data_IF_502120789603
#
_entry.id   IF_502120789603
#
_cell.length_a   1.000
_cell.length_b   1.000
_cell.length_c   1.000
_cell.angle_alpha   90.00
_cell.angle_beta   90.00
_cell.angle_gamma   90.00
#
_symmetry.space_group_name_H-M   'P 1'
#
loop_
_entity.id
_entity.type
_entity.pdbx_description
1 polymer ?
#
# COMPACT_ATOMS: atom_id res chain seq x y z
N UNK A 1 -17.86 1.70 31.03
CA UNK A 1 -19.54 2.88 30.64
C UNK A 1 -20.62 1.35 31.09
N UNK A 2 -21.25 2.13 31.15
CA UNK A 2 -23.00 1.96 31.38
C UNK A 2 -23.73 2.11 30.15
N UNK A 3 -24.07 0.72 29.30
CA UNK A 3 -24.63 0.68 28.13
C UNK A 3 -26.08 0.87 28.03
N UNK A 4 -26.97 1.88 27.89
CA UNK A 4 -28.33 2.76 28.17
C UNK A 4 -29.22 1.51 27.36
N UNK A 5 -28.45 0.79 26.36
CA UNK A 5 -29.53 -0.25 25.55
C UNK A 5 -29.88 -1.62 26.17
N UNK A 6 -28.39 -2.10 26.47
CA UNK A 6 -28.50 -3.64 27.36
C UNK A 6 -28.09 -3.65 28.56
N UNK A 7 -27.63 -2.61 29.15
CA UNK A 7 -27.69 -2.53 30.83
C UNK A 7 -26.85 -2.96 30.96
N UNK A 8 -25.41 -3.42 30.27
CA UNK A 8 -24.50 -4.02 30.63
C UNK A 8 -23.40 -3.47 30.81
N UNK A 9 -22.23 -3.14 31.42
CA UNK A 9 -20.95 -2.52 31.57
C UNK A 9 -20.36 -3.06 31.00
N UNK A 10 -19.69 -2.24 30.08
CA UNK A 10 -18.49 -2.49 29.13
C UNK A 10 -17.62 -1.31 29.39
N UNK A 11 -15.91 -2.55 29.59
CA UNK A 11 -14.64 -1.53 29.55
C UNK A 11 -14.59 -0.56 28.40
N UNK A 12 -14.09 0.23 28.33
CA UNK A 12 -13.37 1.17 27.51
C UNK A 12 -12.74 0.19 27.16
N UNK A 13 -11.70 -0.28 27.25
CA UNK A 13 -10.82 -1.14 26.56
C UNK A 13 -11.26 -1.99 25.79
N UNK A 14 -12.67 -2.64 26.08
CA UNK A 14 -13.36 -3.77 25.09
C UNK A 14 -13.36 -3.54 23.79
N UNK A 15 -12.95 -4.16 22.51
CA UNK A 15 -12.61 -4.30 21.62
C UNK A 15 -11.81 -3.45 21.16
N UNK A 16 -10.63 -3.35 21.92
CA UNK A 16 -9.69 -2.31 21.47
C UNK A 16 -7.95 -3.51 22.25
N UNK A 17 -7.04 -2.96 21.38
CA UNK A 17 -6.13 -3.76 21.73
C UNK A 17 -5.53 -3.31 22.92
N UNK A 18 -6.08 -2.81 23.61
CA UNK A 18 -5.54 -2.33 25.05
C UNK A 18 -6.69 -3.18 26.33
N UNK A 19 -7.76 -4.44 25.30
CA UNK A 19 -8.03 -5.16 26.13
C UNK A 19 -7.62 -5.97 27.13
N UNK A 20 -7.32 -6.60 28.47
CA UNK A 20 -7.19 -7.46 29.10
C UNK A 20 -5.80 -7.06 29.40
N UNK A 21 -5.39 -5.81 29.20
CA UNK A 21 -3.73 -5.79 29.31
C UNK A 21 -3.65 -5.10 30.66
N UNK A 22 -2.19 -5.92 31.77
CA UNK A 22 -1.91 -5.58 32.85
C UNK A 22 -0.84 -4.39 32.26
N UNK A 23 -0.49 -3.95 31.73
CA UNK A 23 0.88 -2.98 30.89
C UNK A 23 0.27 -1.99 30.70
N UNK A 24 1.26 -0.68 31.47
CA UNK A 24 0.81 0.99 30.63
C UNK A 24 0.01 0.72 29.51
N UNK A 25 -0.50 1.93 29.13
CA UNK A 25 -0.72 2.83 27.40
C UNK A 25 0.04 2.85 26.75
N UNK A 26 0.66 4.35 27.21
CA UNK A 26 1.99 4.59 26.69
C UNK A 26 2.96 3.52 26.58
N UNK A 27 3.13 2.52 27.00
CA UNK A 27 4.52 1.37 26.75
C UNK A 27 4.03 0.21 25.68
N UNK A 28 2.63 -0.03 25.61
CA UNK A 28 1.62 -0.61 24.44
C UNK A 28 2.17 0.24 22.70
N UNK A 29 1.28 1.50 23.01
CA UNK A 29 1.37 2.57 22.43
C UNK A 29 3.14 2.55 21.34
N UNK A 30 3.83 2.99 22.77
CA UNK A 30 5.31 3.38 22.13
C UNK A 30 6.16 2.19 21.40
N UNK A 31 5.82 0.79 22.15
CA UNK A 31 6.15 -0.14 21.06
C UNK A 31 5.86 -0.52 19.73
N UNK A 32 4.17 -0.52 20.05
CA UNK A 32 3.81 -0.19 18.57
C UNK A 32 4.54 0.37 17.32
N UNK A 33 4.23 1.53 18.01
CA UNK A 33 5.32 3.14 16.90
C UNK A 33 6.41 2.31 16.88
N UNK A 34 7.30 1.89 18.02
CA UNK A 34 8.75 1.62 17.25
C UNK A 34 8.82 0.29 16.61
N UNK A 35 7.67 -0.58 16.03
CA UNK A 35 7.68 -1.48 15.15
C UNK A 35 7.34 -0.96 13.94
N UNK A 36 5.97 0.44 13.92
CA UNK A 36 6.02 0.93 12.90
C UNK A 36 7.03 1.91 12.23
N UNK A 37 8.43 2.14 12.76
CA UNK A 37 9.32 2.81 12.59
C UNK A 37 10.47 1.82 12.27
N UNK A 38 10.01 0.33 12.12
CA UNK A 38 11.34 -0.05 11.46
C UNK A 38 12.16 -1.14 12.43
N UNK A 39 11.57 -0.93 13.63
CA UNK A 39 12.63 -1.47 14.69
C UNK A 39 11.80 -3.21 14.61
N UNK A 40 12.87 -4.55 14.73
CA UNK A 40 12.51 -6.01 14.59
C UNK A 40 11.64 -5.94 16.06
N UNK A 41 10.65 -6.82 16.16
CA UNK A 41 10.20 -7.66 17.81
C UNK A 41 11.36 -7.78 19.06
N UNK A 42 12.73 -8.52 18.09
CA UNK A 42 13.39 -8.50 19.78
C UNK A 42 14.40 -7.18 19.71
N UNK A 43 14.22 -6.20 19.03
CA UNK A 43 14.63 -5.18 19.75
C UNK A 43 13.82 -4.25 20.21
N UNK A 44 12.71 -4.41 20.02
CA UNK A 44 11.24 -3.81 20.83
C UNK A 44 11.75 -4.42 21.95
N UNK A 45 11.77 -5.40 22.07
CA UNK A 45 11.65 -6.15 23.11
C UNK A 45 12.78 -5.64 24.31
N UNK A 46 13.58 -5.50 23.63
CA UNK A 46 15.60 -4.85 24.57
C UNK A 46 15.09 -3.94 24.93
N UNK A 47 14.31 -2.52 24.43
CA UNK A 47 14.00 -1.55 24.16
C UNK A 47 13.12 -1.21 25.24
N UNK A 48 12.35 -1.58 25.45
CA UNK A 48 11.03 -1.62 26.80
C UNK A 48 11.24 -2.71 27.24
N UNK A 49 12.01 -3.16 27.42
CA UNK A 49 12.29 -4.41 28.93
C UNK A 49 11.22 -5.21 28.68
N UNK A 50 11.23 -6.43 27.79
CA UNK A 50 9.69 -7.02 27.69
C UNK A 50 9.85 -8.33 27.09
N UNK A 51 9.42 -9.32 27.38
CA UNK A 51 9.17 -10.49 26.72
C UNK A 51 9.19 -10.10 24.65
N UNK A 52 9.71 -11.31 23.76
CA UNK A 52 9.80 -11.03 22.54
C UNK A 52 8.34 -11.46 21.90
N UNK A 53 7.78 -12.48 22.67
CA UNK A 53 6.90 -12.86 22.49
C UNK A 53 5.20 -11.84 22.36
N UNK A 54 5.33 -11.59 23.93
CA UNK A 54 4.61 -10.35 24.25
C UNK A 54 4.70 -9.54 23.40
N UNK A 55 5.71 -8.60 22.75
CA UNK A 55 5.72 -8.10 21.44
C UNK A 55 5.07 -8.43 20.29
N UNK A 56 4.81 -9.96 20.29
CA UNK A 56 4.43 -10.40 19.24
C UNK A 56 3.33 -10.52 19.15
N UNK A 57 2.97 -10.55 20.34
CA UNK A 57 0.74 -10.65 20.61
C UNK A 57 0.23 -9.31 20.63
N UNK A 58 1.25 -8.55 20.94
CA UNK A 58 0.79 -6.80 20.62
C UNK A 58 0.61 -6.64 19.38
N UNK A 59 1.21 -7.29 18.34
CA UNK A 59 1.46 -6.79 16.83
C UNK A 59 0.62 -7.75 16.45
N UNK A 60 0.11 -9.16 16.67
CA UNK A 60 -0.81 -9.75 16.49
C UNK A 60 -2.37 -9.06 16.57
N UNK A 61 -2.73 -8.78 17.92
CA UNK A 61 -3.61 -8.26 18.22
C UNK A 61 -4.07 -6.59 17.58
N UNK A 62 -2.99 -6.12 17.28
CA UNK A 62 -3.21 -4.89 16.72
C UNK A 62 -3.67 -4.75 15.48
N UNK A 63 -2.84 -5.56 14.34
CA UNK A 63 -2.81 -5.75 13.16
C UNK A 63 -4.38 -5.93 13.20
N UNK A 64 -4.77 -6.75 13.58
CA UNK A 64 -6.37 -7.69 13.90
C UNK A 64 -7.34 -5.94 13.49
N UNK A 65 -7.48 -5.29 14.73
CA UNK A 65 -8.18 -4.16 14.97
C UNK A 65 -7.61 -3.08 13.59
N UNK A 66 -6.26 -2.66 13.17
CA UNK A 66 -5.77 -2.02 12.73
C UNK A 66 -6.48 -2.06 10.88
N UNK A 67 -6.80 -3.24 10.74
CA UNK A 67 -7.18 -4.01 9.26
C UNK A 67 -8.72 -3.32 9.39
N UNK A 68 -9.33 -3.55 10.37
CA UNK A 68 -10.80 -3.46 10.87
C UNK A 68 -11.02 -1.90 10.95
N UNK A 69 -10.05 -0.95 11.32
CA UNK A 69 -10.01 0.34 11.26
C UNK A 69 -9.55 1.00 10.13
N UNK A 70 -8.67 0.46 9.03
CA UNK A 70 -8.83 0.52 7.60
C UNK A 70 -9.46 0.44 6.47
N UNK A 71 -10.23 -0.69 6.71
CA UNK A 71 -11.33 -0.71 6.05
C UNK A 71 -12.72 -0.27 6.41
N UNK A 72 -12.88 0.58 7.54
CA UNK A 72 -13.79 1.64 8.23
C UNK A 72 -13.67 2.97 7.56
N UNK A 73 -12.59 3.32 7.17
CA UNK A 73 -11.54 4.76 7.29
C UNK A 73 -11.07 4.79 5.73
N UNK A 74 -11.05 3.95 5.12
CA UNK A 74 -10.70 3.89 3.65
C UNK A 74 -11.71 3.46 2.88
N UNK A 75 -12.42 4.27 2.48
CA UNK A 75 -13.62 4.07 1.64
C UNK A 75 -14.40 5.16 0.85
N UNK A 76 -15.02 4.91 0.14
CA UNK A 76 -15.51 6.22 -0.76
C UNK A 76 -14.33 7.43 -1.62
N UNK A 77 -12.92 6.84 -1.70
CA UNK A 77 -12.16 7.72 -2.21
C UNK A 77 -12.29 8.04 -3.20
N UNK A 78 -12.31 9.29 -3.45
CA UNK A 78 -12.05 9.64 -4.52
C UNK A 78 -10.70 10.42 -5.26
N UNK A 79 -10.36 9.45 -6.41
CA UNK A 79 -8.35 9.99 -6.96
C UNK A 79 -8.61 10.01 -8.40
N UNK A 80 -7.48 10.86 -8.40
CA UNK A 80 -7.56 10.91 -9.99
C UNK A 80 -6.52 9.73 -10.76
N UNK A 81 -5.40 9.20 -9.86
CA UNK A 81 -4.61 8.49 -10.61
C UNK A 81 -4.02 7.65 -9.18
N UNK A 82 -3.70 6.68 -9.68
CA UNK A 82 -3.76 5.55 -8.69
C UNK A 82 -2.04 4.74 -9.58
N UNK A 83 -0.82 4.83 -8.55
CA UNK A 83 0.54 3.94 -9.17
C UNK A 83 0.39 2.61 -8.35
N UNK A 84 0.10 1.47 -8.61
CA UNK A 84 0.62 -0.29 -8.46
C UNK A 84 2.47 -0.72 -8.81
N UNK A 85 2.50 -1.30 -7.72
CA UNK A 85 3.82 -1.71 -8.38
C UNK A 85 4.09 -2.62 -7.58
N UNK A 86 5.17 -3.90 -7.48
CA UNK A 86 5.57 -4.91 -6.78
C UNK A 86 6.85 -4.63 -6.05
N UNK A 87 7.01 -5.04 -4.74
CA UNK A 87 8.50 -4.72 -4.38
C UNK A 87 8.45 -6.09 -3.88
N UNK A 88 9.61 -6.50 -4.03
CA UNK A 88 10.55 -7.71 -3.52
C UNK A 88 10.77 -7.90 -1.99
N UNK A 89 9.98 -8.78 -1.53
CA UNK A 89 10.34 -9.06 0.26
C UNK A 89 11.23 -10.41 0.24
N UNK A 90 12.11 -10.23 1.33
CA UNK A 90 13.07 -11.52 1.38
C UNK A 90 12.45 -12.43 2.41
N UNK A 91 12.13 -13.56 1.98
CA UNK A 91 11.85 -14.34 3.56
C UNK A 91 13.27 -15.48 4.24
N UNK A 92 13.27 -15.62 5.00
CA UNK A 92 13.96 -15.99 6.05
C UNK A 92 14.31 -17.53 5.61
N UNK A 93 13.22 -18.58 4.74
CA UNK A 93 13.73 -19.80 4.58
C UNK A 93 14.68 -19.79 3.51
N UNK A 94 14.61 -19.04 2.31
CA UNK A 94 15.69 -18.62 1.08
C UNK A 94 17.22 -18.71 1.82
N UNK A 95 17.25 -18.38 3.19
CA UNK A 95 19.16 -17.79 3.68
C UNK A 95 19.19 -18.98 3.88
N UNK A 96 18.91 -20.27 4.06
CA UNK A 96 19.81 -21.65 4.19
C UNK A 96 20.82 -22.02 3.49
N UNK A 97 21.48 -21.40 2.97
CA UNK A 97 23.15 -21.09 2.62
C UNK A 97 23.61 -21.87 1.36
N UNK A 98 23.32 -21.53 0.46
CA UNK A 98 23.97 -21.95 -0.83
C UNK A 98 24.02 -21.06 -1.82
N UNK A 99 24.28 -19.83 -1.64
CA UNK A 99 24.37 -18.67 -2.72
C UNK A 99 25.46 -17.47 -2.86
N UNK A 100 26.25 -16.82 -3.55
CA UNK A 100 27.02 -15.79 -3.86
C UNK A 100 25.34 -14.30 -3.55
N UNK A 101 26.49 -13.33 -3.62
CA UNK A 101 25.70 -11.97 -3.58
C UNK A 101 24.87 -11.74 -4.97
N UNK A 102 25.58 -12.39 -6.00
CA UNK A 102 24.77 -11.58 -7.22
C UNK A 102 24.00 -13.16 -7.49
N UNK A 103 23.81 -14.15 -7.21
CA UNK A 103 22.81 -15.50 -7.29
C UNK A 103 21.91 -15.17 -6.43
N UNK A 104 21.99 -14.56 -5.05
CA UNK A 104 20.91 -14.42 -4.34
C UNK A 104 19.79 -13.14 -5.07
N UNK A 105 20.92 -12.54 -5.45
CA UNK A 105 19.58 -11.37 -6.09
C UNK A 105 19.06 -11.99 -7.23
N UNK A 106 19.65 -12.71 -8.25
CA UNK A 106 19.04 -13.49 -9.76
C UNK A 106 18.21 -14.68 -8.86
N UNK A 107 18.17 -15.57 -7.76
CA UNK A 107 17.45 -16.33 -7.29
C UNK A 107 16.49 -15.65 -6.49
N UNK A 108 16.47 -14.20 -6.16
CA UNK A 108 15.29 -13.25 -5.64
C UNK A 108 13.89 -13.36 -6.12
N UNK A 109 14.73 -13.05 -8.04
CA UNK A 109 13.47 -13.06 -8.74
C UNK A 109 12.36 -14.50 -8.82
N UNK A 110 12.85 -15.32 -7.99
CA UNK A 110 12.25 -16.84 -7.65
C UNK A 110 11.76 -17.15 -6.44
N UNK A 111 11.65 -15.96 -5.40
CA UNK A 111 11.45 -16.59 -4.16
C UNK A 111 9.45 -16.03 -4.40
N UNK A 112 8.35 -16.67 -3.65
CA UNK A 112 6.91 -16.89 -3.79
C UNK A 112 6.56 -15.60 -3.16
N UNK A 113 7.15 -14.60 -2.50
CA UNK A 113 6.22 -13.62 -1.74
C UNK A 113 7.29 -12.03 -2.43
N UNK A 114 5.99 -11.45 -2.70
CA UNK A 114 6.38 -10.34 -2.87
C UNK A 114 5.19 -9.32 -2.57
N UNK A 115 5.53 -8.01 -2.24
CA UNK A 115 4.42 -6.85 -1.60
C UNK A 115 3.78 -6.04 -2.45
N UNK A 116 2.85 -5.95 -2.51
CA UNK A 116 1.88 -5.27 -3.95
C UNK A 116 1.38 -4.00 -2.83
N UNK A 117 1.86 -2.68 -3.58
CA UNK A 117 0.99 -1.62 -2.71
C UNK A 117 0.36 -0.58 -4.03
N UNK A 118 -0.65 -0.11 -3.68
CA UNK A 118 -1.41 0.79 -4.33
C UNK A 118 -1.29 1.76 -4.01
N UNK A 119 -1.13 3.18 -4.74
CA UNK A 119 -0.60 4.43 -3.91
C UNK A 119 -1.33 5.77 -4.78
N UNK A 120 -1.63 6.62 -4.06
CA UNK A 120 -2.91 8.09 -4.56
C UNK A 120 -1.22 9.02 -4.79
N UNK A 121 -0.76 9.43 -5.75
CA UNK A 121 0.72 9.91 -6.06
C UNK A 121 -0.09 12.06 -5.53
N UNK A 122 -1.08 12.37 -5.48
CA UNK A 122 -1.54 13.77 -5.06
C UNK A 122 -1.69 13.96 -3.60
N UNK A 123 -2.41 13.26 -2.78
CA UNK A 123 -3.20 12.75 -1.66
C UNK A 123 -1.56 12.04 -0.65
N UNK A 124 -0.87 11.51 -1.49
CA UNK A 124 -0.13 10.26 -0.85
C UNK A 124 -0.63 8.96 0.33
N UNK A 125 -2.19 9.05 -0.33
CA UNK A 125 -2.74 7.97 -0.08
C UNK A 125 -2.07 6.40 -0.10
N UNK A 126 -2.07 5.86 0.62
CA UNK A 126 -1.56 4.22 0.67
C UNK A 126 -3.09 3.63 0.51
N UNK A 127 -3.39 3.22 -0.76
CA UNK A 127 -4.81 2.86 -0.73
C UNK A 127 -4.59 1.34 -0.04
N UNK A 128 -3.86 0.23 -0.50
CA UNK A 128 -3.73 -0.95 -0.05
C UNK A 128 -2.25 -1.34 -0.12
N UNK A 129 -2.12 -2.56 0.68
CA UNK A 129 -0.62 -3.12 0.90
C UNK A 129 -0.93 -4.75 1.01
N UNK A 130 -0.04 -5.20 0.21
CA UNK A 130 -0.40 -6.92 0.32
C UNK A 130 0.60 -7.35 0.05
N UNK A 131 0.57 -8.94 0.63
CA UNK A 131 2.00 -10.01 0.23
C UNK A 131 0.84 -11.23 -0.58
N UNK A 132 2.01 -11.62 -1.42
CA UNK A 132 1.74 -12.72 -2.30
C UNK A 132 2.67 -13.00 -3.29
N UNK A 133 2.33 -14.05 -3.74
CA UNK A 133 2.90 -14.56 -5.06
C UNK A 133 2.77 -13.21 -6.57
N UNK A 134 3.92 -13.59 -7.29
CA UNK A 134 3.31 -12.84 -8.94
C UNK A 134 2.91 -13.11 -9.44
N UNK A 135 1.89 -13.60 -9.66
CA UNK A 135 0.31 -14.12 -10.26
C UNK A 135 -0.41 -13.65 -10.53
N UNK A 136 -1.41 -13.74 -11.44
CA UNK A 136 -2.50 -13.51 -12.06
C UNK A 136 -3.68 -13.41 -11.02
N UNK A 137 -3.59 -14.36 -10.04
CA UNK A 137 -4.59 -13.89 -9.01
C UNK A 137 -4.58 -13.28 -7.87
N UNK A 138 -3.23 -12.78 -7.69
CA UNK A 138 -2.73 -12.17 -6.86
C UNK A 138 -3.27 -9.96 -7.39
N UNK A 139 -2.79 -10.13 -8.65
CA UNK A 139 -3.07 -8.79 -9.07
C UNK A 139 -4.83 -8.26 -9.13
N UNK A 140 -5.53 -9.48 -9.29
CA UNK A 140 -7.02 -9.44 -9.43
C UNK A 140 -6.96 -9.29 -8.37
N UNK A 141 -6.13 -9.64 -6.83
CA UNK A 141 -7.06 -9.53 -4.85
C UNK A 141 -6.59 -8.24 -5.02
N UNK A 142 -5.15 -8.01 -5.85
CA UNK A 142 -4.80 -6.21 -5.67
C UNK A 142 -5.95 -4.94 -5.71
N UNK A 143 -6.02 -5.61 -7.20
CA UNK A 143 -7.20 -4.19 -8.15
C UNK A 143 -8.24 -4.68 -7.18
N UNK A 144 -8.56 -5.62 -7.29
CA UNK A 144 -10.12 -6.01 -6.46
C UNK A 144 -9.99 -4.84 -4.79
N UNK A 145 -8.81 -5.03 -4.26
CA UNK A 145 -9.17 -4.28 -2.81
C UNK A 145 -9.19 -2.43 -3.12
N UNK A 146 -8.63 -2.42 -4.23
CA UNK A 146 -8.22 -1.36 -5.01
C UNK A 146 -9.67 -0.33 -5.07
N UNK A 147 -10.16 -1.43 -5.96
CA UNK A 147 -11.64 -0.81 -6.38
C UNK A 147 -12.95 -1.00 -4.98
N UNK A 148 -12.70 -1.60 -3.87
CA UNK A 148 -13.24 -1.61 -2.44
C UNK A 148 -12.99 -0.34 -2.31
N UNK A 149 -12.01 0.66 -2.13
CA UNK A 149 -11.86 1.96 -1.41
C UNK A 149 -11.68 2.70 -2.23
N UNK A 150 -12.13 2.63 -3.93
CA UNK A 150 -12.52 3.48 -4.82
C UNK A 150 -14.20 3.86 -4.20
N UNK A 151 -14.18 5.39 -4.49
CA UNK A 151 -15.55 6.04 -4.56
C UNK A 151 -16.56 4.86 -5.60
N UNK A 152 -18.17 4.77 -5.58
CA UNK A 152 -18.79 4.32 -6.77
C UNK A 152 -18.76 4.85 -7.63
N UNK A 153 -18.29 4.49 -9.19
CA UNK A 153 -18.39 5.08 -10.11
C UNK A 153 -16.67 5.43 -10.60
N UNK A 154 -15.92 6.09 -9.31
CA UNK A 154 -14.28 6.45 -9.66
C UNK A 154 -13.33 5.30 -10.59
N UNK A 155 -12.94 6.21 -11.63
CA UNK A 155 -11.90 4.77 -12.37
C UNK A 155 -10.99 6.17 -12.16
N UNK A 156 -10.13 6.08 -11.68
CA UNK A 156 -8.82 7.19 -11.61
C UNK A 156 -8.12 6.59 -12.99
N UNK A 157 -6.88 7.05 -12.89
CA UNK A 157 -5.67 6.87 -14.07
C UNK A 157 -5.13 5.47 -13.54
N UNK A 158 -5.34 4.52 -14.16
CA UNK A 158 -4.06 3.48 -13.65
C UNK A 158 -2.55 3.44 -14.04
N UNK A 159 -1.63 3.82 -13.34
CA UNK A 159 -0.40 3.26 -13.75
C UNK A 159 0.77 1.98 -13.01
N UNK A 160 1.24 1.31 -13.89
CA UNK A 160 1.72 0.65 -13.07
C UNK A 160 3.45 0.50 -13.88
N UNK A 161 4.54 -0.47 -13.20
CA UNK A 161 5.73 -1.19 -14.61
C UNK A 161 5.14 -2.14 -15.34
N UNK A 162 5.96 -2.51 -16.02
CA UNK A 162 5.82 -3.43 -17.08
C UNK A 162 4.80 -5.12 -16.98
N UNK A 163 4.62 -5.08 -15.61
CA UNK A 163 3.91 -6.48 -15.27
C UNK A 163 2.33 -6.85 -16.46
N UNK A 164 2.37 -7.53 -16.90
CA UNK A 164 1.35 -7.95 -17.91
C UNK A 164 0.07 -8.35 -17.06
N UNK A 165 0.02 -8.88 -16.27
CA UNK A 165 -1.17 -8.95 -15.86
C UNK A 165 -2.26 -8.23 -14.88
N UNK A 166 -2.19 -7.00 -14.58
CA UNK A 166 -2.43 -5.96 -14.68
C UNK A 166 -3.62 -5.89 -15.42
N UNK A 167 -3.24 -6.04 -16.92
CA UNK A 167 -4.24 -5.75 -17.91
C UNK A 167 -5.35 -6.45 -17.67
N UNK A 168 -5.23 -7.64 -17.10
CA UNK A 168 -6.12 -8.87 -16.75
C UNK A 168 -7.25 -8.34 -15.90
N UNK A 169 -6.43 -7.64 -14.83
CA UNK A 169 -7.34 -7.26 -13.40
C UNK A 169 -7.86 -6.28 -13.41
N UNK A 170 -7.43 -5.48 -13.87
CA UNK A 170 -8.49 -3.91 -14.51
C UNK A 170 -9.17 -3.90 -15.31
N UNK A 171 -9.18 -4.92 -16.40
CA UNK A 171 -10.42 -5.31 -17.20
C UNK A 171 -11.44 -6.28 -16.40
N UNK A 172 -10.93 -6.71 -15.57
CA UNK A 172 -12.05 -7.83 -14.63
C UNK A 172 -12.79 -6.85 -13.86
N UNK A 173 -12.39 -5.72 -13.23
CA UNK A 173 -12.72 -4.80 -12.14
C UNK A 173 -13.63 -3.72 -12.83
N UNK A 174 -13.10 -3.07 -14.17
CA UNK A 174 -13.63 -2.15 -14.77
C UNK A 174 -13.75 -2.34 -15.76
N UNK A 175 -14.27 -3.17 -16.18
CA UNK A 175 -14.88 -3.71 -17.39
C UNK A 175 -16.73 -3.73 -17.65
N UNK A 176 -17.02 -3.84 -18.64
CA UNK A 176 -18.87 -3.79 -18.75
C UNK A 176 -18.88 -4.75 -19.84
N UNK A 177 -20.42 -5.36 -19.84
CA UNK A 177 -21.21 -6.60 -21.55
C UNK A 177 -21.32 -5.02 -22.18
N UNK A 178 -20.54 -5.47 -23.25
CA UNK A 178 -20.78 -4.61 -24.92
C UNK A 178 -21.48 -5.56 -25.56
N UNK A 179 -22.84 -5.46 -26.25
CA UNK A 179 -23.28 -6.10 -27.22
C UNK A 179 -22.89 -5.41 -28.59
N UNK A 180 -21.68 -6.02 -29.40
CA UNK A 180 -21.47 -5.76 -31.10
C UNK A 180 -22.70 -5.48 -31.76
N UNK A 181 -22.51 -4.69 -32.64
CA UNK A 181 -23.58 -3.83 -33.47
C UNK A 181 -23.77 -5.42 -34.61
N UNK A 182 -24.49 -5.59 -35.06
CA UNK A 182 -25.17 -6.88 -36.02
C UNK A 182 -24.39 -6.20 -37.30
N UNK A 183 -23.51 -7.09 -38.02
CA UNK A 183 -22.81 -6.44 -39.29
C UNK A 183 -24.13 -6.96 -40.90
N UNK A 184 -24.78 -7.94 -39.95
CA UNK A 184 -25.90 -8.45 -41.39
C UNK A 184 -27.51 -8.42 -40.54
N UNK A 185 -28.32 -8.52 -41.82
CA UNK A 185 -29.75 -8.48 -40.93
C UNK A 185 -30.15 -9.98 -40.88
N UNK A 186 -29.38 -11.12 -41.43
CA UNK A 186 -29.64 -12.60 -41.15
C UNK A 186 -28.82 -13.06 -40.37
N UNK A 187 -28.84 -14.04 -39.89
CA UNK A 187 -27.74 -15.05 -38.79
C UNK A 187 -27.58 -14.97 -37.44
N UNK A 188 -27.30 -15.50 -36.43
CA UNK A 188 -27.12 -15.09 -34.89
C UNK A 188 -25.78 -13.66 -34.39
N UNK A 189 -27.33 -13.61 -34.01
CA UNK A 189 -26.79 -12.01 -33.02
C UNK A 189 -25.39 -12.27 -32.33
N UNK A 190 -24.22 -11.39 -32.53
CA UNK A 190 -22.63 -11.40 -32.03
C UNK A 190 -23.36 -11.54 -30.32
N UNK A 191 -22.43 -12.22 -29.87
CA UNK A 191 -21.98 -12.59 -28.45
C UNK A 191 -21.84 -11.28 -27.89
N UNK A 192 -22.20 -10.95 -26.52
CA UNK A 192 -21.44 -9.88 -25.70
C UNK A 192 -20.34 -10.03 -25.54
N UNK A 193 -19.69 -9.26 -25.32
CA UNK A 193 -18.27 -9.19 -25.08
C UNK A 193 -17.96 -8.60 -23.83
N UNK A 194 -16.99 -9.03 -22.61
CA UNK A 194 -16.40 -8.35 -22.13
C UNK A 194 -15.39 -7.44 -22.53
N UNK A 195 -15.37 -6.07 -22.13
CA UNK A 195 -14.56 -4.63 -22.54
C UNK A 195 -14.67 -3.81 -21.38
N UNK A 196 -13.31 -3.22 -21.44
CA UNK A 196 -13.22 -2.23 -20.62
C UNK A 196 -13.80 -0.78 -20.84
N UNK A 197 -14.09 -0.30 -19.62
CA UNK A 197 -15.00 0.87 -18.89
C UNK A 197 -14.40 2.00 -20.40
N UNK A 198 -15.64 2.51 -20.99
CA UNK A 198 -14.86 3.77 -22.05
C UNK A 198 -13.98 4.60 -21.50
N UNK A 199 -14.55 4.96 -20.01
CA UNK A 199 -13.11 5.71 -18.87
C UNK A 199 -12.19 5.38 -18.56
N UNK A 200 -11.80 3.82 -18.60
CA UNK A 200 -10.93 3.22 -18.32
C UNK A 200 -9.59 3.91 -18.93
N UNK A 201 -8.77 4.21 -17.84
CA UNK A 201 -7.37 4.31 -18.44
C UNK A 201 -5.66 3.55 -17.66
N UNK A 202 -5.52 3.02 -18.28
CA UNK A 202 -4.30 2.66 -18.11
C UNK A 202 -2.89 2.12 -19.05
N UNK A 203 -1.85 3.02 -18.31
CA UNK A 203 -0.30 3.01 -18.66
C UNK A 203 0.75 2.66 -18.00
N UNK A 204 1.43 1.54 -18.96
CA UNK A 204 2.59 1.31 -18.13
C UNK A 204 3.60 1.85 -18.87
N UNK A 205 4.56 1.55 -17.14
CA UNK A 205 5.73 2.51 -17.67
C UNK A 205 6.68 0.99 -17.49
N UNK A 206 7.25 0.98 -19.24
CA UNK A 206 8.52 -0.22 -19.65
C UNK A 206 9.84 0.52 -19.66
N UNK A 207 10.60 -0.42 -18.82
CA UNK A 207 11.89 0.26 -18.28
C UNK A 207 13.01 -1.14 -19.16
N UNK A 208 13.72 -0.46 -20.13
CA UNK A 208 14.37 -1.01 -20.46
C UNK A 208 16.15 -1.22 -20.07
N UNK A 209 16.40 -2.23 -19.63
CA UNK A 209 17.40 -2.35 -19.05
C UNK A 209 18.66 -3.39 -19.47
N UNK A 210 20.32 -2.61 -19.54
CA UNK A 210 21.23 -3.00 -20.56
C UNK A 210 22.32 -3.38 -19.53
N UNK A 211 22.60 -4.48 -19.40
CA UNK A 211 24.23 -4.50 -18.27
C UNK A 211 23.69 -3.82 -17.26
N UNK A 212 22.58 -4.17 -16.40
CA UNK A 212 22.05 -3.44 -15.05
C UNK A 212 22.21 -1.80 -14.95
N UNK A 213 22.46 -1.48 -15.91
CA UNK A 213 21.96 0.07 -16.07
C UNK A 213 20.60 -0.13 -16.95
N UNK A 214 19.51 0.72 -16.49
CA UNK A 214 18.36 1.91 -17.08
C UNK A 214 18.91 2.43 -18.80
N UNK A 215 18.26 2.08 -19.80
CA UNK A 215 19.11 2.50 -21.25
C UNK A 215 18.01 3.45 -21.45
N UNK A 216 16.78 2.76 -21.07
CA UNK A 216 15.39 3.96 -21.80
C UNK A 216 14.71 3.44 -21.11
N UNK A 217 13.86 4.66 -20.64
CA UNK A 217 12.18 4.18 -20.14
C UNK A 217 10.95 4.52 -21.13
N UNK A 218 10.15 3.51 -21.65
CA UNK A 218 9.43 3.93 -22.93
C UNK A 218 7.84 3.28 -22.09
N UNK A 219 6.57 4.35 -22.70
CA UNK A 219 5.54 4.20 -21.99
C UNK A 219 4.44 3.52 -23.25
N UNK A 220 3.35 2.96 -22.47
CA UNK A 220 2.68 1.30 -23.23
C UNK A 220 0.99 2.16 -22.81
N UNK A 221 0.35 2.41 -23.77
CA UNK A 221 -0.48 2.64 -23.12
C UNK A 221 -1.84 1.57 -23.67
N UNK A 222 -2.47 0.96 -22.00
CA UNK A 222 -3.37 -0.37 -22.39
C UNK A 222 -4.67 -0.43 -22.64
N UNK A 223 -4.90 0.83 -21.73
CA UNK A 223 -6.57 1.30 -21.86
C UNK A 223 -6.64 2.74 -22.16
N UNK A 224 -7.50 2.75 -22.55
CA UNK A 224 -7.63 4.56 -23.23
C UNK A 224 -7.07 4.77 -24.42
N UNK A 225 -6.74 6.06 -24.05
CA UNK A 225 -5.87 6.76 -25.30
C UNK A 225 -4.46 7.52 -24.65
N UNK A 226 -3.13 8.00 -25.33
CA UNK A 226 -2.44 8.84 -24.63
C UNK A 226 -2.43 10.12 -23.85
N UNK A 227 -3.41 10.93 -25.29
CA UNK A 227 -4.01 11.96 -25.03
C UNK A 227 -4.47 12.02 -23.74
N UNK A 228 -6.02 11.13 -23.61
CA UNK A 228 -6.65 11.48 -21.99
C UNK A 228 -5.38 10.77 -21.13
N UNK A 229 -4.90 10.05 -21.15
CA UNK A 229 -4.03 9.95 -20.06
C UNK A 229 -2.79 11.12 -19.48
N UNK A 230 -2.69 11.80 -20.14
CA UNK A 230 -1.80 12.97 -20.34
C UNK A 230 -2.65 14.16 -20.15
N UNK A 231 -3.77 14.61 -20.10
CA UNK A 231 -4.45 15.43 -19.39
C UNK A 231 -4.61 15.15 -18.35
N UNK A 232 -5.12 14.02 -17.53
CA UNK A 232 -5.25 13.64 -16.49
C UNK A 232 -3.82 14.26 -15.82
N UNK A 233 -2.95 13.69 -15.86
CA UNK A 233 -1.78 14.03 -15.46
C UNK A 233 -1.10 15.35 -15.25
N UNK A 234 -1.29 16.21 -16.91
CA UNK A 234 -1.17 18.00 -17.12
C UNK A 234 -2.05 18.69 -16.11
N UNK A 235 -2.73 18.17 -15.48
CA UNK A 235 -3.51 18.63 -13.99
C UNK A 235 -3.05 18.87 -13.17
N UNK A 236 -1.61 18.22 -12.79
CA UNK A 236 -0.68 17.85 -11.76
C UNK A 236 0.88 18.65 -12.42
N UNK A 237 0.81 18.74 -13.44
CA UNK A 237 1.90 18.87 -13.85
C UNK A 237 3.13 17.78 -14.15
N UNK A 238 2.20 16.74 -14.22
CA UNK A 238 3.14 15.77 -14.06
C UNK A 238 3.27 14.59 -15.58
N UNK A 239 4.61 13.74 -16.00
CA UNK A 239 4.27 12.78 -16.96
C UNK A 239 3.68 11.00 -16.60
N UNK A 240 3.88 10.32 -17.53
CA UNK A 240 3.89 8.98 -17.18
C UNK A 240 5.03 8.59 -16.68
N UNK A 241 4.96 8.07 -14.84
CA UNK A 241 5.49 7.53 -14.31
C UNK A 241 5.35 6.50 -13.13
N UNK A 242 6.12 5.78 -12.11
CA UNK A 242 6.15 5.24 -10.99
C UNK A 242 6.69 5.28 -10.10
N UNK A 243 7.24 6.75 -9.75
CA UNK A 243 8.17 7.65 -9.11
C UNK A 243 7.55 7.34 -7.54
N UNK A 244 6.26 7.88 -7.76
CA UNK A 244 5.78 7.93 -6.27
C UNK A 244 5.33 6.60 -5.29
N UNK A 245 4.92 5.60 -6.17
CA UNK A 245 5.17 4.40 -5.93
C UNK A 245 6.96 3.57 -5.70
N UNK A 246 7.52 3.63 -6.65
CA UNK A 246 8.96 3.73 -5.95
C UNK A 246 9.64 4.05 -5.07
N UNK A 247 9.15 5.39 -4.71
CA UNK A 247 9.47 5.68 -3.02
C UNK A 247 8.80 5.37 -1.99
N UNK A 248 7.34 5.47 -2.21
CA UNK A 248 6.89 4.84 -0.91
C UNK A 248 7.58 3.03 -0.78
N UNK A 249 7.75 2.34 -1.79
CA UNK A 249 8.46 0.69 -1.80
C UNK A 249 9.78 1.23 -0.79
N UNK A 250 10.46 2.40 -1.03
CA UNK A 250 11.55 2.88 0.03
C UNK A 250 11.25 3.10 1.36
N UNK A 251 10.28 3.91 1.20
CA UNK A 251 9.76 3.69 3.03
C UNK A 251 9.23 2.63 3.38
N UNK A 252 8.88 1.69 2.73
CA UNK A 252 7.95 0.35 3.39
C UNK A 252 9.15 -0.84 3.85
N UNK A 253 10.44 -0.56 3.00
CA UNK A 253 11.80 -1.55 3.11
C UNK A 253 12.09 -0.96 4.64
N UNK A 254 12.26 0.92 5.10
CA UNK A 254 12.65 1.20 5.80
C UNK A 254 11.35 1.26 7.18
N UNK A 255 10.45 0.78 7.25
CA UNK A 255 9.54 1.36 8.42
C UNK A 255 8.92 -0.55 8.58
N UNK A 256 9.20 -1.68 7.64
CA UNK A 256 8.95 -2.83 7.53
C UNK A 256 9.95 -4.05 7.69
N UNK A 257 10.60 -3.74 9.12
CA UNK A 257 11.96 -4.43 9.31
C UNK A 257 12.06 -5.60 8.34
N UNK A 258 11.04 -6.64 8.27
CA UNK A 258 11.21 -7.96 7.05
C UNK A 258 11.28 -7.39 5.84
N UNK A 259 11.16 -6.39 5.27
CA UNK A 259 11.29 -5.77 3.84
C UNK A 259 12.38 -5.69 3.83
N UNK A 260 13.21 -5.15 4.41
CA UNK A 260 14.57 -4.52 4.34
C UNK A 260 15.43 -5.13 3.34
N UNK A 261 16.50 -4.78 2.29
CA UNK A 261 16.94 -5.12 1.30
C UNK A 261 18.58 -6.11 2.00
N UNK A 262 18.62 -5.95 3.05
CA UNK A 262 19.67 -6.13 3.74
C UNK A 262 19.64 -6.29 5.35
N UNK A 263 18.72 -7.40 5.78
CA UNK A 263 18.29 -7.00 7.51
C UNK A 263 18.36 -8.97 7.75
N UNK A 264 18.74 -8.53 9.05
CA UNK A 264 18.79 -9.90 10.04
C UNK A 264 17.43 -10.09 10.69
N UNK A 265 16.42 -9.27 10.36
CA UNK A 265 14.83 -9.65 11.09
C UNK A 265 14.14 -10.23 9.71
N UNK A 266 14.63 -11.07 9.29
CA UNK A 266 13.69 -11.91 8.45
C UNK A 266 12.17 -12.36 8.79
N UNK A 267 11.30 -11.89 8.37
CA UNK A 267 9.89 -12.54 8.55
C UNK A 267 10.13 -14.45 8.29
N UNK A 268 9.20 -15.30 9.01
CA UNK A 268 9.40 -16.84 9.13
C UNK A 268 7.80 -17.16 8.55
N UNK A 269 6.94 -15.97 7.88
CA UNK A 269 6.31 -16.39 7.08
C UNK A 269 5.17 -15.31 6.77
N UNK A 270 4.43 -15.76 5.79
CA UNK A 270 3.24 -14.88 5.13
C UNK A 270 2.80 -13.63 6.30
N UNK A 271 1.83 -14.58 7.10
CA UNK A 271 1.02 -13.93 8.54
C UNK A 271 1.73 -12.80 8.91
N UNK A 272 2.87 -13.08 9.66
CA UNK A 272 3.59 -12.23 10.10
C UNK A 272 4.25 -11.17 9.45
N UNK A 273 4.46 -11.28 8.11
CA UNK A 273 4.30 -10.00 7.01
C UNK A 273 3.38 -9.34 7.35
N UNK A 274 2.41 -9.88 6.64
CA UNK A 274 0.66 -9.39 6.86
C UNK A 274 0.66 -8.07 7.94
N UNK A 275 0.76 -8.96 9.20
CA UNK A 275 0.30 -7.94 10.44
C UNK A 275 1.59 -7.05 10.71
N UNK A 276 2.59 -7.30 10.16
CA UNK A 276 3.74 -5.22 9.87
C UNK A 276 3.43 -4.65 9.14
N UNK A 277 2.88 -5.21 7.80
CA UNK A 277 2.13 -4.09 6.36
C UNK A 277 1.19 -3.74 7.09
N UNK A 278 0.24 -4.62 7.74
CA UNK A 278 -1.20 -3.87 8.45
C UNK A 278 -0.60 -2.68 9.40
N UNK A 279 -0.11 -2.60 10.25
CA UNK A 279 0.50 -1.50 11.09
C UNK A 279 0.90 -0.47 10.52
N UNK A 280 2.14 -0.96 9.36
CA UNK A 280 2.94 0.17 8.65
C UNK A 280 1.61 1.00 7.85
N UNK A 281 1.06 0.17 6.89
CA UNK A 281 -0.29 0.81 6.57
C UNK A 281 -1.32 2.36 7.06
N UNK A 282 -1.67 1.09 8.71
CA UNK A 282 -2.09 2.61 9.00
C UNK A 282 -1.55 3.70 9.81
N UNK A 283 -0.24 3.39 10.00
CA UNK A 283 0.65 3.98 10.56
C UNK A 283 0.95 5.40 9.63
N UNK A 284 1.47 4.88 8.02
CA UNK A 284 1.77 5.41 7.40
C UNK A 284 0.81 6.57 6.71
N UNK A 285 -0.67 6.27 6.70
CA UNK A 285 -1.78 6.96 6.47
C UNK A 285 -2.25 7.88 7.23
N UNK A 286 -1.85 7.63 8.84
CA UNK A 286 -3.30 8.01 10.17
C UNK A 286 -2.25 8.96 10.94
N UNK A 287 -0.71 8.78 11.12
CA UNK A 287 0.07 9.08 11.98
C UNK A 287 1.43 9.78 11.49
N UNK A 288 2.02 9.25 10.37
CA UNK A 288 2.74 9.54 9.72
C UNK A 288 2.88 11.34 9.29
N UNK A 289 3.03 12.28 9.70
CA UNK A 289 2.92 13.72 8.72
C UNK A 289 3.53 13.34 7.23
N UNK A 290 3.43 13.93 6.18
CA UNK A 290 4.19 13.78 4.57
C UNK A 290 4.54 15.12 4.80
N UNK A 291 5.89 15.75 4.54
CA UNK A 291 6.70 16.80 4.22
C UNK A 291 5.89 17.35 3.00
N UNK A 292 5.69 17.07 1.94
CA UNK A 292 4.47 17.83 0.68
C UNK A 292 3.27 18.32 0.80
N UNK A 293 2.73 17.60 2.27
CA UNK A 293 1.04 17.50 2.75
C UNK A 293 1.19 18.64 3.50
N UNK A 294 2.46 19.45 4.09
CA UNK A 294 2.04 20.38 5.55
C UNK A 294 1.64 21.45 4.71
N UNK A 295 0.61 21.90 5.53
CA UNK A 295 -0.04 23.26 4.88
C UNK A 295 0.18 24.37 5.90
N UNK A 296 0.38 25.95 5.19
CA UNK A 296 0.52 27.25 6.07
C UNK A 296 -0.33 27.23 7.27
N UNK A 297 0.70 27.16 8.15
CA UNK A 297 -0.55 28.13 9.34
C UNK A 297 -0.72 29.85 8.85
N UNK A 298 -1.54 30.63 9.57
CA UNK A 298 -2.46 31.12 9.53
C UNK A 298 -1.54 32.28 10.15
N UNK A 299 -1.07 31.78 11.25
CA UNK A 299 -0.11 32.83 12.16
C UNK A 299 1.12 31.63 12.55
N UNK A 300 2.38 32.11 12.38
CA UNK A 300 3.69 31.29 12.77
C UNK A 300 3.59 31.56 14.37
N UNK A 301 3.80 29.93 14.77
CA UNK A 301 3.96 29.80 16.11
C UNK A 301 5.36 29.64 17.00
N UNK A 302 5.23 30.51 17.59
CA UNK A 302 6.63 30.76 18.10
C UNK A 302 7.17 29.54 18.71
N UNK A 303 8.24 29.20 18.61
CA UNK A 303 8.96 27.97 19.19
C UNK A 303 9.49 28.08 20.20
N UNK A 304 9.79 27.68 21.72
CA UNK A 304 10.28 27.77 23.21
C UNK A 304 11.89 28.31 22.55
N UNK A 305 12.27 29.38 22.46
CA UNK A 305 13.29 29.69 22.65
C UNK A 305 13.60 30.56 21.52
N UNK A 306 15.05 30.74 20.69
CA UNK A 306 15.81 31.65 19.40
C UNK A 306 15.31 30.79 18.30
N UNK A 307 14.50 29.48 18.05
CA UNK A 307 13.81 28.79 16.62
C UNK A 307 13.34 29.61 15.67
N UNK A 308 13.26 29.53 14.69
CA UNK A 308 12.59 30.05 13.83
C UNK A 308 11.30 29.37 13.98
N UNK A 309 9.94 30.52 13.96
CA UNK A 309 8.58 30.49 14.15
C UNK A 309 8.32 29.24 13.52
N UNK A 310 7.35 28.40 13.57
CA UNK A 310 6.45 26.79 13.22
C UNK A 310 5.68 27.90 12.48
N UNK A 311 5.95 27.17 10.76
CA UNK A 311 5.23 28.23 9.94
C UNK A 311 4.72 26.84 8.98
N UNK A 312 4.00 25.49 9.34
CA UNK A 312 3.47 24.61 8.81
C UNK A 312 3.18 23.75 9.82
N UNK A 313 1.88 23.14 9.33
CA UNK A 313 1.31 22.21 9.97
C UNK A 313 1.22 21.11 9.69
N UNK A 314 1.60 20.01 10.29
CA UNK A 314 1.43 18.53 9.97
C UNK A 314 0.38 17.87 9.21
N UNK A 315 0.62 17.61 8.50
CA UNK A 315 -0.76 16.64 7.62
C UNK A 315 -0.36 14.98 7.49
N UNK A 316 -0.89 14.20 7.83
CA UNK A 316 -0.91 12.74 7.12
C UNK A 316 -1.64 12.28 5.90
N UNK A 317 -1.43 11.66 5.34
CA UNK A 317 -1.76 11.13 4.18
C UNK A 317 -3.96 11.00 3.90
N UNK A 318 -4.16 10.79 5.37
CA UNK A 318 -5.53 10.76 5.75
C UNK A 318 -6.44 11.90 5.74
N UNK A 319 -5.47 12.66 5.98
CA UNK A 319 -6.02 14.04 7.04
C UNK A 319 -6.09 15.19 5.82
#
# INVERSE_FOLDING_TARGET
>A
MHCTVCGGYVLETHGTPLHGKRVPVDLLVWALGALAEGLGIRAVARVFEVDPNTVLQWLVEAADHLQAFSQYFLHDVHVTQVQLDELYALLRAVKEGEVSEAEAIERLERSPHWVWAAMDPVSKLLLTIEVGERTRAMAQRVVHQVAQVLAPGCVPLFLTDGFKEYATAFLTHFGHWVHPPRRQATGPAPKPRWMPLPQLLYAQVIKTVRRRRLVRVSHRVVFGTLEAAQQVLAACGWQINTAFIERVNLSIRQHVAAVGRRVTTLCKGEVGMRQQLVLYHVYYNFCLPHASLRMPLAVPIPTNGTGSATQWQPRTPAM
#
